data_IF_815732688499
#
_entry.id   IF_815732688499
#
_cell.length_a   1.000
_cell.length_b   1.000
_cell.length_c   1.000
_cell.angle_alpha   90.00
_cell.angle_beta   90.00
_cell.angle_gamma   90.00
#
_symmetry.space_group_name_H-M   'P 1'
#
loop_
_entity.id
_entity.type
_entity.pdbx_description
1 polymer ?
#
# COMPACT_ATOMS: atom_id res chain seq x y z
N UNK A 1 1.88 4.17 10.57
CA UNK A 1 0.65 3.57 10.09
C UNK A 1 -0.50 3.62 9.17
N UNK A 2 -1.12 2.01 8.47
CA UNK A 2 -1.83 1.90 7.34
C UNK A 2 -2.74 1.49 7.50
N UNK A 3 -4.08 1.38 6.74
CA UNK A 3 -5.14 0.91 6.94
C UNK A 3 -5.71 0.53 5.37
N UNK A 4 -6.12 -0.53 5.76
CA UNK A 4 -6.95 -0.80 4.04
C UNK A 4 -8.41 -1.50 4.34
N UNK A 5 -9.51 -0.73 4.02
CA UNK A 5 -10.58 -0.81 3.98
C UNK A 5 -11.66 -1.70 3.11
N UNK A 6 -12.15 -2.18 3.37
CA UNK A 6 -13.25 -3.51 2.01
C UNK A 6 -14.55 -3.42 2.29
N UNK A 7 -15.59 -2.56 1.75
CA UNK A 7 -16.87 -2.78 2.36
C UNK A 7 -17.33 -2.05 3.45
N UNK A 8 -16.78 -0.97 4.27
CA UNK A 8 -16.45 -0.88 5.47
C UNK A 8 -16.18 -1.29 6.35
N UNK A 9 -15.33 -2.70 6.20
CA UNK A 9 -14.57 -3.85 7.30
C UNK A 9 -12.90 -2.80 6.85
N UNK A 10 -12.58 -3.00 8.54
CA UNK A 10 -11.16 -3.16 8.44
C UNK A 10 -10.53 -4.42 8.11
N UNK A 11 -9.34 -4.72 7.21
CA UNK A 11 -9.34 -5.91 6.72
C UNK A 11 -7.56 -5.53 7.03
N UNK A 12 -6.46 -4.74 6.96
CA UNK A 12 -5.27 -4.61 7.32
C UNK A 12 -5.02 -3.42 7.91
N UNK A 13 -4.54 -3.24 9.03
CA UNK A 13 -4.11 -2.51 9.54
C UNK A 13 -2.03 -3.01 9.99
N UNK A 14 -1.62 -1.85 9.72
CA UNK A 14 0.00 -2.33 9.55
C UNK A 14 0.86 -0.87 10.13
N UNK A 15 2.07 -0.79 10.47
CA UNK A 15 3.07 0.47 10.64
C UNK A 15 4.75 0.17 10.26
N UNK A 16 4.49 0.95 8.76
CA UNK A 16 5.08 0.46 8.21
C UNK A 16 6.60 0.99 8.45
N UNK A 17 6.94 1.35 9.57
CA UNK A 17 8.23 2.05 10.41
C UNK A 17 8.53 0.77 11.51
N UNK A 18 7.74 -0.11 11.90
CA UNK A 18 8.22 -1.11 12.44
C UNK A 18 9.39 -2.50 12.24
N UNK A 19 10.11 -2.56 13.02
CA UNK A 19 10.80 -3.76 12.57
C UNK A 19 10.13 -4.91 11.66
N UNK A 20 9.06 -5.10 12.22
CA UNK A 20 8.61 -6.86 11.65
C UNK A 20 7.88 -6.51 10.47
N UNK A 21 7.36 -4.88 9.94
CA UNK A 21 7.66 -4.64 8.45
C UNK A 21 8.54 -4.69 7.76
N UNK A 22 9.55 -4.53 8.25
CA UNK A 22 11.43 -4.06 7.40
C UNK A 22 11.29 -5.75 7.30
N UNK A 23 11.40 -6.84 8.16
CA UNK A 23 11.43 -8.01 8.04
C UNK A 23 10.54 -8.81 7.17
N UNK A 24 9.41 -8.61 6.99
CA UNK A 24 8.24 -9.13 6.21
C UNK A 24 8.86 -8.56 4.61
N UNK A 25 9.55 -6.93 4.43
CA UNK A 25 9.89 -6.66 3.48
C UNK A 25 10.82 -7.50 2.48
N UNK A 26 12.17 -7.96 3.61
CA UNK A 26 13.19 -8.44 2.98
C UNK A 26 13.23 -10.01 2.32
N UNK A 27 11.72 -10.91 3.29
CA UNK A 27 11.15 -11.83 2.57
C UNK A 27 10.13 -11.88 1.64
N UNK A 28 10.10 -10.86 1.16
CA UNK A 28 8.87 -10.42 0.08
C UNK A 28 9.70 -10.46 -1.66
N UNK A 29 8.76 -10.56 -2.41
CA UNK A 29 9.48 -10.20 -3.87
C UNK A 29 9.67 -8.89 -3.68
N UNK A 30 9.73 -7.62 -3.03
CA UNK A 30 10.10 -6.90 -3.02
C UNK A 30 11.05 -6.59 -2.00
N UNK A 31 12.10 -7.48 -1.67
CA UNK A 31 13.17 -7.65 -0.77
C UNK A 31 14.30 -6.48 -2.25
N UNK A 32 14.80 -6.79 -3.38
CA UNK A 32 15.20 -5.90 -4.32
C UNK A 32 15.42 -4.76 -4.23
N UNK A 33 13.92 -4.03 -3.69
CA UNK A 33 14.07 -2.75 -3.58
C UNK A 33 13.99 -1.74 -2.35
N UNK A 34 15.43 -1.14 -2.18
CA UNK A 34 15.86 -0.69 -0.92
C UNK A 34 15.08 0.44 -0.87
N UNK A 35 14.25 1.24 -1.42
CA UNK A 35 13.32 2.00 -1.24
C UNK A 35 12.01 1.98 -0.39
N UNK A 36 11.66 0.63 -0.75
CA UNK A 36 10.22 -0.18 -0.73
C UNK A 36 9.66 0.24 0.72
N UNK A 37 8.34 0.87 0.71
CA UNK A 37 7.77 1.11 2.23
C UNK A 37 8.11 2.16 2.73
N UNK A 38 9.39 3.17 2.52
CA UNK A 38 10.02 3.89 2.95
C UNK A 38 9.87 5.12 2.74
N UNK A 39 9.41 5.57 1.85
CA UNK A 39 8.80 7.10 1.22
C UNK A 39 7.53 7.73 2.31
N UNK A 40 7.40 8.31 2.73
CA UNK A 40 6.24 8.90 3.21
C UNK A 40 4.99 9.83 2.67
N UNK A 41 5.70 10.63 1.15
CA UNK A 41 4.88 11.37 0.20
C UNK A 41 5.52 10.46 -1.05
N UNK A 42 4.34 10.64 -2.15
CA UNK A 42 4.11 10.01 -3.55
C UNK A 42 3.09 10.26 -4.59
N UNK A 43 3.48 9.15 -5.31
CA UNK A 43 1.67 9.60 -6.08
C UNK A 43 0.71 8.19 -5.60
N UNK A 44 -0.01 8.50 -6.15
CA UNK A 44 -1.50 7.46 -6.04
C UNK A 44 -1.33 6.82 -7.10
N UNK A 45 -1.79 5.70 -7.40
CA UNK A 45 -1.69 4.82 -8.77
C UNK A 45 -2.46 3.45 -8.86
N UNK A 46 -3.41 3.32 -9.70
CA UNK A 46 -4.02 2.48 -10.72
C UNK A 46 -3.08 1.51 -11.76
N UNK A 47 -3.20 0.55 -10.84
CA UNK A 47 -2.36 -0.43 -11.97
C UNK A 47 -3.51 -1.16 -12.75
N UNK A 48 -2.59 -0.99 -14.10
CA UNK A 48 -3.13 -1.81 -15.33
C UNK A 48 -2.89 -3.34 -15.59
N UNK A 49 -3.26 -4.54 -15.09
CA UNK A 49 -2.59 -5.55 -15.52
C UNK A 49 -2.77 -6.86 -16.75
N UNK A 50 -3.69 -6.14 -17.50
CA UNK A 50 -4.28 -6.50 -18.95
C UNK A 50 -5.41 -6.77 -18.87
N UNK A 51 -6.22 -6.53 -17.63
CA UNK A 51 -7.96 -7.23 -17.79
C UNK A 51 -8.61 -6.03 -17.61
N UNK A 52 -9.64 -5.58 -17.28
CA UNK A 52 -10.77 -4.59 -18.16
C UNK A 52 -11.05 -4.59 -16.45
N UNK A 53 -10.80 -3.35 -15.80
CA UNK A 53 -11.07 -2.72 -14.06
C UNK A 53 -11.70 -1.29 -15.09
N UNK A 54 -12.85 -1.14 -13.77
CA UNK A 54 -13.26 0.33 -13.93
C UNK A 54 -13.35 0.40 -12.45
N UNK A 55 -13.21 1.82 -12.37
CA UNK A 55 -13.20 2.58 -11.41
C UNK A 55 -14.37 4.13 -11.67
N UNK A 56 -14.84 4.28 -9.83
CA UNK A 56 -15.64 5.42 -10.26
C UNK A 56 -15.42 6.13 -8.24
N UNK A 57 -15.65 7.09 -7.92
CA UNK A 57 -16.05 7.93 -7.29
C UNK A 57 -14.33 7.75 -6.52
N UNK A 58 -13.08 8.21 -6.96
CA UNK A 58 -12.23 8.28 -6.31
C UNK A 58 -12.02 9.70 -5.81
N UNK A 59 -11.56 9.36 -4.29
CA UNK A 59 -11.54 10.97 -3.59
C UNK A 59 -10.60 10.65 -2.73
N UNK A 60 -9.61 11.93 -2.23
CA UNK A 60 -8.87 12.39 -1.61
C UNK A 60 -8.75 12.63 -0.41
N UNK A 61 -8.41 12.72 1.08
CA UNK A 61 -8.08 13.73 1.80
C UNK A 61 -6.96 13.83 2.17
N UNK A 62 -6.44 14.92 2.22
CA UNK A 62 -4.99 14.92 3.35
C UNK A 62 -5.21 15.32 4.72
N UNK A 63 -4.43 14.46 5.49
CA UNK A 63 -4.06 14.34 6.73
C UNK A 63 -3.21 15.20 7.44
#
# INVERSE_FOLDING_TARGET
KVQHWLNGVLVVEDDLRAEDFRRRVSASKFAQWPGFGKATSGHLALQDHGDAVRFRRLRVRSL
#
